data_IF_310293893322
#
_entry.id   IF_310293893322
#
_cell.length_a   1.000
_cell.length_b   1.000
_cell.length_c   1.000
_cell.angle_alpha   90.00
_cell.angle_beta   90.00
_cell.angle_gamma   90.00
#
_symmetry.space_group_name_H-M   'P 1'
#
loop_
_entity.id
_entity.type
_entity.pdbx_description
1 polymer ?
#
# COMPACT_ATOMS: atom_id res chain seq x y z
N UNK A 1 -5.32 -9.99 16.61
CA UNK A 1 -5.69 -9.85 17.72
C UNK A 1 -6.02 -11.01 18.53
N UNK A 2 -5.38 -11.81 18.91
CA UNK A 2 -5.22 -12.86 19.57
C UNK A 2 -5.47 -13.00 20.89
N UNK A 3 -6.73 -13.52 21.47
CA UNK A 3 -7.18 -13.31 23.02
C UNK A 3 -5.86 -13.50 23.90
N UNK A 4 -4.88 -14.25 23.62
CA UNK A 4 -3.52 -14.36 23.97
C UNK A 4 -2.73 -12.90 24.45
N UNK A 5 -2.89 -12.22 23.63
CA UNK A 5 -1.96 -10.41 23.33
C UNK A 5 -2.76 -9.72 24.26
N UNK A 6 -4.49 -9.88 24.70
CA UNK A 6 -4.97 -8.87 25.41
C UNK A 6 -4.93 -9.57 26.86
N UNK A 7 -4.72 -10.83 27.29
CA UNK A 7 -4.30 -11.32 28.67
C UNK A 7 -2.91 -10.60 28.79
N UNK A 8 -2.53 -10.91 28.27
CA UNK A 8 -0.71 -10.70 28.78
C UNK A 8 -0.55 -8.97 28.63
N UNK A 9 -1.30 -8.00 28.31
CA UNK A 9 -1.69 -6.61 28.47
C UNK A 9 -2.29 -6.02 29.23
N UNK A 10 -3.15 -7.39 29.79
CA UNK A 10 -4.15 -6.97 31.15
C UNK A 10 -3.62 -7.27 32.20
N UNK A 11 -2.42 -8.65 31.85
CA UNK A 11 -1.27 -8.56 33.14
C UNK A 11 -0.50 -7.97 33.62
N UNK A 12 0.24 -7.37 32.53
CA UNK A 12 0.79 -6.19 32.35
C UNK A 12 0.27 -5.15 33.20
N UNK A 13 -0.90 -4.59 32.91
CA UNK A 13 -1.75 -3.64 33.25
C UNK A 13 -1.84 -3.63 34.94
N UNK A 14 -2.33 -4.61 35.59
CA UNK A 14 -2.49 -5.44 36.77
C UNK A 14 -1.73 -4.98 37.27
N UNK A 15 0.02 -5.83 36.77
CA UNK A 15 1.10 -5.34 37.51
C UNK A 15 1.61 -4.17 37.82
N UNK A 16 1.02 -3.03 36.89
CA UNK A 16 1.93 -1.85 36.76
C UNK A 16 0.40 -1.11 38.35
N UNK A 17 -0.63 -1.53 38.13
CA UNK A 17 -1.36 -0.89 39.02
C UNK A 17 -1.02 -1.63 40.47
N UNK A 18 -1.09 -2.44 40.63
CA UNK A 18 -1.07 -3.64 41.74
C UNK A 18 0.27 -3.89 42.60
N UNK A 19 1.00 -3.60 41.88
CA UNK A 19 2.79 -3.69 41.75
C UNK A 19 2.75 -5.54 41.84
N UNK A 20 4.25 -5.54 41.79
CA UNK A 20 4.38 -7.28 41.40
C UNK A 20 4.30 -8.48 42.52
N UNK A 21 3.54 -7.77 43.65
CA UNK A 21 3.12 -9.07 44.47
C UNK A 21 1.96 -9.62 45.02
N UNK A 22 1.83 -10.91 44.85
CA UNK A 22 1.46 -12.09 45.27
C UNK A 22 1.10 -11.43 46.62
N UNK A 23 1.01 -10.67 47.35
CA UNK A 23 0.26 -10.31 48.74
C UNK A 23 -1.56 -10.73 48.57
N UNK A 24 -2.22 -11.45 49.09
CA UNK A 24 -3.53 -11.67 49.62
C UNK A 24 -4.09 -10.48 50.01
N UNK A 25 -4.94 -10.13 49.23
CA UNK A 25 -5.47 -9.36 49.27
C UNK A 25 -5.77 -8.53 50.56
N UNK A 26 -5.14 -7.45 51.10
CA UNK A 26 -5.58 -6.87 52.55
C UNK A 26 -6.42 -5.70 51.44
N UNK A 27 -7.71 -5.25 52.47
CA UNK A 27 -9.06 -4.71 51.72
C UNK A 27 -8.45 -4.15 51.02
N UNK A 28 -9.29 -4.01 49.90
CA UNK A 28 -9.20 -2.77 48.63
C UNK A 28 -8.96 -1.31 49.27
N UNK A 29 -7.99 -0.91 48.75
CA UNK A 29 -7.70 0.66 49.83
C UNK A 29 -8.83 1.15 49.58
N UNK A 30 -9.20 2.44 50.05
CA UNK A 30 -10.20 3.29 50.92
C UNK A 30 -10.74 3.86 49.50
N UNK A 31 -9.63 4.01 48.79
CA UNK A 31 -9.51 5.29 47.88
C UNK A 31 -9.34 4.84 46.26
N UNK A 32 -10.09 5.23 45.44
CA UNK A 32 -9.71 4.72 43.50
C UNK A 32 -8.73 5.87 43.78
N UNK A 33 -7.72 5.27 43.01
CA UNK A 33 -6.38 5.87 42.65
C UNK A 33 -6.44 7.04 41.60
N UNK A 34 -7.89 7.13 41.41
CA UNK A 34 -8.05 8.53 40.60
C UNK A 34 -7.92 9.61 41.54
N UNK A 35 -9.29 9.18 43.12
CA UNK A 35 -8.98 10.05 44.05
C UNK A 35 -7.14 10.72 44.65
N UNK A 36 -7.08 9.73 44.37
CA UNK A 36 -5.03 9.83 45.01
C UNK A 36 -4.57 10.83 44.09
N UNK A 37 -4.33 10.55 42.75
CA UNK A 37 -3.86 11.32 41.83
C UNK A 37 -4.15 12.58 41.91
N UNK A 38 -5.61 12.48 42.07
CA UNK A 38 -6.51 14.18 41.73
C UNK A 38 -6.01 14.60 43.27
N UNK A 39 -5.85 14.06 44.26
CA UNK A 39 -5.20 14.70 45.39
C UNK A 39 -3.77 15.34 45.32
N UNK A 40 -3.11 14.03 44.71
CA UNK A 40 -1.49 14.49 44.58
C UNK A 40 -1.42 15.78 43.72
N UNK A 41 -2.25 15.65 42.68
CA UNK A 41 -2.06 16.74 41.34
C UNK A 41 -2.26 18.25 42.20
N UNK A 42 -4.02 18.04 43.38
CA UNK A 42 -3.88 19.50 43.83
C UNK A 42 -2.43 19.73 44.74
N UNK A 43 -1.94 18.41 45.54
CA UNK A 43 -1.00 19.06 46.23
C UNK A 43 0.26 19.38 45.38
N UNK A 44 0.59 19.36 44.23
CA UNK A 44 1.21 19.56 42.83
C UNK A 44 1.55 20.88 42.87
N UNK A 45 0.08 21.48 42.44
CA UNK A 45 -0.77 22.79 42.03
C UNK A 45 -0.19 23.39 43.24
N UNK A 46 -0.49 22.95 44.83
CA UNK A 46 -0.77 24.23 45.62
C UNK A 46 0.97 24.45 45.56
N UNK A 47 2.19 23.33 45.64
CA UNK A 47 3.33 23.48 45.71
C UNK A 47 3.91 24.36 44.77
N UNK A 48 3.52 23.90 43.39
CA UNK A 48 4.07 24.63 42.79
C UNK A 48 4.22 26.36 42.44
N UNK A 49 3.28 26.84 43.66
CA UNK A 49 3.10 28.41 43.72
C UNK A 49 4.20 28.58 44.83
N UNK A 50 5.59 27.85 45.08
CA UNK A 50 6.37 28.17 45.71
C UNK A 50 7.71 27.66 44.47
N UNK A 51 8.04 29.26 44.34
CA UNK A 51 9.35 29.17 43.01
C UNK A 51 10.20 27.97 43.21
N UNK A 52 10.96 27.72 43.99
CA UNK A 52 11.59 26.85 44.38
C UNK A 52 11.17 25.49 43.74
N UNK A 53 10.17 25.05 44.46
CA UNK A 53 9.19 23.73 43.96
C UNK A 53 9.16 24.04 42.08
N UNK A 54 8.50 25.12 41.33
CA UNK A 54 9.03 25.32 40.40
C UNK A 54 9.66 24.82 39.66
N UNK A 55 10.77 25.65 39.87
CA UNK A 55 11.91 25.30 39.36
C UNK A 55 12.63 23.87 39.26
N UNK A 56 13.13 23.35 40.71
CA UNK A 56 13.30 21.76 40.28
C UNK A 56 12.48 20.62 39.68
N UNK A 57 10.96 21.26 39.97
CA UNK A 57 9.93 20.59 38.49
C UNK A 57 10.68 21.09 37.42
N UNK A 58 10.67 22.49 37.03
CA UNK A 58 10.84 22.42 35.70
C UNK A 58 12.27 21.69 35.18
N UNK A 59 13.11 22.04 36.01
CA UNK A 59 14.51 21.32 35.76
C UNK A 59 14.23 19.74 36.21
N UNK A 60 13.54 19.16 36.49
CA UNK A 60 13.09 17.63 36.01
C UNK A 60 12.91 17.27 35.05
N UNK A 61 12.42 18.00 33.87
CA UNK A 61 12.47 17.92 32.63
C UNK A 61 13.69 17.74 31.71
N UNK A 62 14.70 18.75 32.26
CA UNK A 62 15.93 18.72 31.62
C UNK A 62 16.50 17.64 31.65
N UNK A 63 16.76 16.94 33.46
CA UNK A 63 17.50 16.21 34.03
C UNK A 63 16.58 15.10 33.15
N UNK A 64 15.40 14.66 33.11
CA UNK A 64 14.79 13.51 32.35
C UNK A 64 16.06 13.50 30.67
N UNK A 65 15.75 14.88 30.08
CA UNK A 65 16.75 14.95 29.00
C UNK A 65 18.33 14.44 28.85
N UNK A 66 18.66 14.78 30.01
CA UNK A 66 20.38 14.71 30.19
C UNK A 66 20.12 12.85 31.00
N UNK A 67 19.04 12.27 31.23
CA UNK A 67 19.51 10.51 31.07
C UNK A 67 18.88 9.80 30.06
N UNK A 68 18.63 10.45 29.07
CA UNK A 68 18.02 9.58 27.81
C UNK A 68 19.48 9.27 26.91
N UNK A 69 19.90 8.11 27.10
CA UNK A 69 21.02 7.27 26.41
C UNK A 69 21.26 8.32 25.14
N UNK A 70 20.44 8.48 24.52
CA UNK A 70 20.45 8.86 22.94
C UNK A 70 21.14 10.75 23.34
N UNK A 71 20.97 11.15 24.02
CA UNK A 71 20.78 12.66 24.03
C UNK A 71 22.60 12.88 24.23
N UNK A 72 22.96 11.70 25.25
CA UNK A 72 24.29 12.04 25.39
C UNK A 72 25.25 12.05 24.15
N UNK A 73 25.09 10.77 23.55
CA UNK A 73 25.08 10.38 22.22
C UNK A 73 25.68 11.41 20.96
N UNK A 74 24.27 12.52 20.57
CA UNK A 74 24.27 13.32 19.77
C UNK A 74 25.44 14.66 20.25
N UNK A 75 25.37 15.00 21.66
CA UNK A 75 26.31 15.80 21.88
C UNK A 75 27.76 15.41 22.76
N UNK A 76 28.14 13.98 22.69
CA UNK A 76 29.71 13.31 22.62
C UNK A 76 29.82 13.27 21.81
N UNK A 77 29.42 12.89 20.33
CA UNK A 77 30.14 13.04 19.28
C UNK A 77 30.33 13.53 18.87
N UNK A 78 31.99 13.99 18.63
CA UNK A 78 32.55 15.49 18.22
C UNK A 78 32.38 15.53 16.80
N UNK A 79 32.49 16.51 16.65
CA UNK A 79 32.15 16.58 15.44
C UNK A 79 33.36 16.53 14.27
N UNK A 80 34.55 15.69 14.44
CA UNK A 80 34.99 14.94 13.70
C UNK A 80 34.50 13.62 13.60
N UNK A 81 33.91 12.82 14.48
CA UNK A 81 33.72 11.69 14.45
C UNK A 81 32.42 11.93 13.36
N UNK A 82 31.98 12.36 13.53
CA UNK A 82 30.03 13.24 12.66
C UNK A 82 30.88 13.46 11.39
N UNK A 83 31.75 14.01 11.00
CA UNK A 83 32.96 13.88 9.46
C UNK A 83 33.12 12.56 8.98
N UNK A 84 33.43 11.45 9.99
CA UNK A 84 34.08 10.47 9.70
C UNK A 84 32.94 9.47 9.20
N UNK A 85 32.16 9.46 9.63
CA UNK A 85 30.67 8.61 9.71
C UNK A 85 30.17 9.38 7.97
N UNK A 86 29.90 10.50 8.56
CA UNK A 86 29.32 10.99 6.70
C UNK A 86 30.08 10.59 5.60
N UNK A 87 31.65 10.58 5.92
CA UNK A 87 32.31 10.40 4.73
C UNK A 87 32.72 8.39 4.56
N UNK A 88 32.49 8.01 5.68
CA UNK A 88 32.44 6.54 5.84
C UNK A 88 31.18 6.31 5.14
N UNK A 89 29.94 6.70 4.86
CA UNK A 89 28.46 6.76 4.71
C UNK A 89 28.34 7.32 3.41
N UNK A 90 29.65 7.96 2.14
CA UNK A 90 29.23 8.95 1.43
C UNK A 90 28.32 8.44 0.24
N UNK A 91 29.26 6.84 0.16
CA UNK A 91 28.80 6.30 -1.52
C UNK A 91 26.88 5.82 -1.05
N UNK A 92 26.71 5.41 0.07
CA UNK A 92 25.28 5.16 0.30
C UNK A 92 24.55 6.31 0.31
N UNK A 93 24.95 7.70 0.73
CA UNK A 93 24.25 8.83 1.11
C UNK A 93 24.01 8.88 -1.05
N UNK A 94 25.13 8.88 -1.53
CA UNK A 94 24.66 9.25 -2.92
C UNK A 94 24.12 8.17 -3.58
N UNK A 95 23.96 6.96 -3.78
CA UNK A 95 23.04 6.13 -3.93
C UNK A 95 21.52 5.77 -3.84
N UNK A 96 21.54 6.45 -2.42
CA UNK A 96 20.21 6.94 -2.08
C UNK A 96 19.57 8.24 -2.57
N UNK A 97 20.46 8.95 -2.69
CA UNK A 97 19.98 10.15 -3.57
C UNK A 97 19.21 9.98 -5.09
N UNK A 98 20.42 9.49 -5.34
CA UNK A 98 19.79 9.09 -6.88
C UNK A 98 19.07 8.46 -7.48
N UNK A 99 18.90 7.23 -6.12
CA UNK A 99 17.46 6.10 -6.18
C UNK A 99 16.48 6.86 -5.79
N UNK A 100 16.33 7.89 -5.27
CA UNK A 100 15.17 8.96 -4.95
C UNK A 100 15.17 9.90 -6.20
N UNK A 101 15.73 10.53 -6.89
CA UNK A 101 15.67 11.19 -7.92
C UNK A 101 15.13 10.31 -9.22
N UNK A 102 15.97 8.87 -9.11
CA UNK A 102 14.48 7.87 -10.38
C UNK A 102 13.36 7.74 -9.60
N UNK A 103 12.90 7.63 -8.74
CA UNK A 103 11.26 7.65 -7.69
C UNK A 103 11.49 8.47 -8.27
N UNK A 104 11.43 10.29 -8.06
CA UNK A 104 10.50 11.54 -8.03
C UNK A 104 10.50 11.48 -9.99
N UNK A 105 11.51 11.42 -10.71
CA UNK A 105 11.22 10.88 -12.08
C UNK A 105 10.06 9.99 -12.23
N UNK A 106 9.85 8.87 -11.49
CA UNK A 106 8.76 7.86 -11.93
C UNK A 106 7.99 8.49 -11.26
N UNK A 107 7.70 9.12 -10.62
CA UNK A 107 6.09 9.21 -9.95
C UNK A 107 5.67 10.05 -10.94
N UNK A 108 5.86 10.86 -12.00
CA UNK A 108 5.60 11.49 -12.83
C UNK A 108 4.33 9.99 -13.56
N UNK A 109 4.72 9.42 -14.25
CA UNK A 109 4.30 8.30 -15.20
C UNK A 109 3.10 7.82 -14.29
N UNK A 110 3.14 7.40 -12.72
CA UNK A 110 2.45 6.59 -11.80
C UNK A 110 1.14 6.98 -11.75
N UNK A 111 0.87 8.62 -11.87
CA UNK A 111 -0.20 9.40 -11.75
C UNK A 111 -0.39 10.01 -13.38
N UNK A 112 0.21 9.55 -14.55
CA UNK A 112 -1.16 9.22 -15.80
C UNK A 112 -2.00 9.24 -15.99
N UNK A 113 -2.92 9.92 -16.23
CA UNK A 113 -4.25 9.69 -16.71
C UNK A 113 -4.46 8.61 -17.19
N UNK A 114 -3.83 8.34 -18.14
CA UNK A 114 -3.83 6.63 -19.38
C UNK A 114 -4.06 6.28 -18.47
N UNK A 115 -3.67 5.68 -17.38
CA UNK A 115 -3.52 4.14 -16.41
C UNK A 115 -5.35 4.41 -15.51
N UNK A 116 -6.07 5.22 -15.45
CA UNK A 116 -7.40 5.57 -15.19
C UNK A 116 -7.96 4.86 -16.10
N UNK A 117 -7.53 5.80 -17.33
CA UNK A 117 -8.79 4.97 -18.74
C UNK A 117 -8.34 3.40 -18.92
N UNK A 118 -7.47 2.94 -18.38
CA UNK A 118 -7.17 1.46 -19.02
C UNK A 118 -8.51 0.37 -18.59
N UNK A 119 -9.44 0.98 -17.80
CA UNK A 119 -10.38 -0.48 -17.40
C UNK A 119 -11.45 0.18 -18.76
N UNK A 120 -11.46 1.22 -19.21
CA UNK A 120 -12.47 1.81 -20.07
C UNK A 120 -11.96 1.33 -20.91
N UNK A 121 -11.11 1.41 -21.42
CA UNK A 121 -10.38 1.14 -22.38
C UNK A 121 -10.40 -0.31 -22.83
N UNK A 122 -9.96 -1.65 -22.39
CA UNK A 122 -10.48 -2.92 -21.74
C UNK A 122 -11.55 -3.25 -21.94
N UNK A 123 -12.50 -2.42 -21.39
CA UNK A 123 -14.20 -2.84 -21.54
C UNK A 123 -15.02 -2.38 -23.32
N UNK A 124 -14.08 -1.29 -23.61
CA UNK A 124 -14.30 -1.18 -24.89
C UNK A 124 -13.43 -1.95 -25.99
N UNK A 125 -12.12 -2.66 -26.04
CA UNK A 125 -11.54 -3.53 -26.37
C UNK A 125 -11.96 -5.08 -26.29
N UNK A 126 -12.70 -5.05 -25.60
CA UNK A 126 -13.73 -6.57 -24.90
C UNK A 126 -14.39 -6.76 -25.84
N UNK A 127 -15.26 -5.06 -26.08
CA UNK A 127 -16.63 -5.15 -27.03
C UNK A 127 -16.43 -5.32 -28.12
N UNK A 128 -14.92 -4.57 -28.68
CA UNK A 128 -14.62 -5.29 -30.18
C UNK A 128 -14.36 -6.08 -30.51
N UNK A 129 -13.64 -7.13 -29.60
CA UNK A 129 -12.97 -8.82 -29.41
C UNK A 129 -14.56 -9.51 -30.18
N UNK A 130 -15.54 -9.17 -29.17
CA UNK A 130 -17.38 -9.95 -29.63
C UNK A 130 -17.67 -9.58 -31.00
N UNK A 131 -17.07 -8.22 -31.25
CA UNK A 131 -17.42 -7.48 -32.43
C UNK A 131 -17.19 -8.32 -33.85
N UNK A 132 -15.58 -8.58 -33.39
CA UNK A 132 -14.82 -9.02 -34.25
C UNK A 132 -15.33 -10.17 -34.48
N UNK A 133 -15.11 -11.06 -33.49
CA UNK A 133 -15.49 -12.79 -33.97
C UNK A 133 -16.77 -12.94 -34.24
N UNK A 134 -17.48 -12.01 -34.05
CA UNK A 134 -18.83 -11.98 -34.56
C UNK A 134 -18.85 -12.04 -36.71
N UNK A 135 -18.36 -10.93 -36.68
CA UNK A 135 -17.92 -10.49 -37.89
C UNK A 135 -16.69 -11.29 -38.76
N UNK A 136 -16.01 -11.97 -37.90
CA UNK A 136 -15.69 -13.07 -38.46
C UNK A 136 -16.33 -14.72 -38.97
N UNK A 137 -17.15 -14.73 -38.20
CA UNK A 137 -17.85 -16.21 -38.19
C UNK A 137 -19.32 -15.29 -39.52
N UNK A 138 -19.73 -14.24 -39.88
CA UNK A 138 -20.42 -13.71 -40.63
C UNK A 138 -19.52 -13.89 -42.01
N UNK A 139 -18.59 -13.33 -42.30
CA UNK A 139 -17.56 -13.61 -42.93
C UNK A 139 -17.33 -15.25 -43.76
N UNK A 140 -16.77 -15.84 -43.30
CA UNK A 140 -16.75 -17.25 -43.29
C UNK A 140 -17.88 -17.72 -43.82
N UNK A 141 -19.18 -17.84 -42.79
CA UNK A 141 -20.56 -18.18 -43.79
C UNK A 141 -20.59 -17.51 -45.48
N UNK A 142 -20.78 -16.14 -45.50
CA UNK A 142 -20.63 -15.65 -46.93
C UNK A 142 -19.97 -15.95 -47.52
N UNK A 143 -18.30 -16.40 -47.23
CA UNK A 143 -17.34 -16.83 -48.10
C UNK A 143 -17.89 -18.20 -48.61
N UNK A 144 -18.53 -19.19 -47.47
CA UNK A 144 -18.81 -20.26 -47.95
C UNK A 144 -20.03 -20.43 -48.60
N UNK A 145 -20.87 -19.79 -48.42
CA UNK A 145 -22.15 -19.71 -49.80
C UNK A 145 -22.02 -18.75 -51.12
N UNK A 146 -21.22 -17.86 -50.87
CA UNK A 146 -20.56 -17.47 -52.42
C UNK A 146 -20.03 -18.57 -53.47
N UNK A 147 -19.23 -19.11 -52.56
CA UNK A 147 -18.52 -20.43 -53.30
C UNK A 147 -19.42 -21.51 -53.43
N UNK A 148 -20.28 -21.69 -52.91
CA UNK A 148 -21.37 -22.60 -53.55
C UNK A 148 -22.04 -21.96 -54.95
N UNK A 149 -22.43 -20.60 -54.63
CA UNK A 149 -23.34 -20.24 -55.77
C UNK A 149 -22.67 -20.10 -57.09
N UNK A 150 -20.70 -19.70 -56.43
CA UNK A 150 -20.09 -20.07 -57.95
C UNK A 150 -20.00 -21.13 -58.51
N UNK A 151 -20.10 -22.35 -57.75
CA UNK A 151 -20.17 -23.69 -58.31
C UNK A 151 -21.07 -24.18 -58.74
N UNK A 152 -22.42 -24.04 -58.62
CA UNK A 152 -23.43 -23.77 -59.09
C UNK A 152 -23.58 -23.41 -60.71
N UNK A 153 -23.43 -21.82 -60.62
CA UNK A 153 -22.98 -21.88 -61.93
C UNK A 153 -22.01 -22.02 -62.97
N UNK A 154 -20.78 -22.82 -62.02
CA UNK A 154 -20.02 -23.35 -62.65
C UNK A 154 -20.58 -24.19 -63.28
N UNK A 155 -21.21 -25.10 -62.44
CA UNK A 155 -21.76 -26.54 -63.09
C UNK A 155 -22.75 -26.01 -64.58
N UNK A 156 -23.93 -25.25 -64.18
CA UNK A 156 -25.00 -24.79 -64.91
C UNK A 156 -23.97 -24.32 -66.34
N UNK A 157 -22.98 -23.33 -66.42
CA UNK A 157 -22.64 -23.10 -67.50
C UNK A 157 -21.33 -24.69 -68.32
N UNK A 158 -21.09 -25.77 -67.35
CA UNK A 158 -20.64 -26.60 -67.68
C UNK A 158 -21.99 -27.49 -68.80
N UNK A 159 -23.27 -27.43 -68.01
CA UNK A 159 -24.15 -28.38 -68.42
C UNK A 159 -24.05 -27.88 -70.17
N UNK A 160 -24.67 -26.78 -69.66
CA UNK A 160 -24.91 -25.34 -70.82
C UNK A 160 -23.70 -25.57 -72.57
N UNK A 161 -22.36 -25.96 -71.77
CA UNK A 161 -21.58 -26.03 -72.87
C UNK A 161 -21.19 -27.69 -73.27
N UNK A 162 -22.54 -28.17 -72.65
CA UNK A 162 -22.07 -29.65 -73.06
C UNK A 162 -23.36 -30.09 -74.28
N UNK A 163 -23.71 -29.65 -73.56
CA UNK A 163 -25.52 -28.97 -74.50
C UNK A 163 -25.15 -28.34 -75.91
N UNK A 164 -24.80 -27.69 -75.61
CA UNK A 164 -24.25 -26.55 -77.21
C UNK A 164 -23.03 -27.85 -78.21
N UNK A 165 -21.97 -28.35 -77.58
CA UNK A 165 -21.36 -28.84 -78.22
C UNK A 165 -21.98 -30.47 -78.50
N UNK A 166 -23.09 -31.08 -77.85
CA UNK A 166 -23.83 -31.84 -78.34
C UNK A 166 -24.87 -31.72 -79.68
N UNK A 167 -25.14 -30.38 -79.52
CA UNK A 167 -26.13 -30.04 -80.52
C UNK A 167 -25.23 -29.87 -82.49
N UNK A 168 -24.01 -29.19 -81.89
CA UNK A 168 -23.20 -28.85 -83.02
C UNK A 168 -22.72 -30.39 -83.82
N UNK A 169 -22.57 -31.41 -82.76
CA UNK A 169 -22.02 -32.50 -83.04
C UNK A 169 -22.85 -33.45 -83.89
N UNK A 170 -24.45 -33.25 -83.43
CA UNK A 170 -25.21 -33.60 -84.25
C UNK A 170 -25.95 -32.88 -85.50
N UNK A 171 -25.50 -31.84 -86.10
CA UNK A 171 -25.91 -30.92 -86.82
C UNK A 171 -24.13 -31.60 -88.44
#
# INVERSE_FOLDING_TARGET
MSVASLEARVAELERIILGGSQIALPELPPRSIFQQLSDAHKALLAAERRNKIKETLDRTNEIRKYLDPHFLDDVAMSNEAKIKVILAQESTIVETARALESLDALKGFLNQPACSDLQDLKAKFAKLTLKHAEQQTLTADLIDETNELLQEYADTIRDISKLFVAWHNST
#
